data_IF_991492141554
#
_entry.id   IF_991492141554
#
_cell.length_a   1.000
_cell.length_b   1.000
_cell.length_c   1.000
_cell.angle_alpha   90.00
_cell.angle_beta   90.00
_cell.angle_gamma   90.00
#
_symmetry.space_group_name_H-M   'P 1'
#
loop_
_entity.id
_entity.type
_entity.pdbx_description
1 polymer ?
#
# COMPACT_ATOMS: atom_id res chain seq x y z
N UNK A 1 2.58 21.84 -55.02
CA UNK A 1 2.06 22.26 -54.13
C UNK A 1 0.99 21.51 -53.88
N UNK A 2 0.91 20.55 -53.05
CA UNK A 2 -0.24 20.14 -52.19
C UNK A 2 -0.62 20.73 -51.09
N UNK A 3 -1.81 20.61 -51.27
CA UNK A 3 -2.41 21.47 -50.03
C UNK A 3 -3.66 20.44 -49.21
N UNK A 4 -3.74 21.05 -47.50
CA UNK A 4 -4.26 20.62 -46.51
C UNK A 4 -5.29 20.06 -46.57
N UNK A 5 -5.80 18.91 -46.44
CA UNK A 5 -7.64 18.95 -45.82
C UNK A 5 -7.68 17.97 -44.28
N UNK A 6 -8.19 18.58 -43.74
CA UNK A 6 -8.72 17.76 -42.51
C UNK A 6 -9.85 16.72 -42.79
N UNK A 7 -10.11 15.98 -41.57
CA UNK A 7 -11.30 15.55 -41.07
C UNK A 7 -11.79 14.59 -41.03
N UNK A 8 -12.18 13.50 -39.76
CA UNK A 8 -13.28 12.84 -39.81
C UNK A 8 -12.90 11.10 -39.99
N UNK A 9 -13.06 9.87 -39.36
CA UNK A 9 -14.02 8.93 -38.54
C UNK A 9 -13.41 8.42 -37.80
N UNK A 10 -13.82 8.60 -36.62
CA UNK A 10 -15.21 8.56 -35.99
C UNK A 10 -14.74 6.86 -34.95
N UNK A 11 -15.42 6.26 -33.73
CA UNK A 11 -14.85 6.13 -32.16
C UNK A 11 -15.52 5.06 -31.99
N UNK A 12 -14.49 4.24 -31.49
CA UNK A 12 -15.04 3.23 -30.48
C UNK A 12 -14.05 3.08 -29.29
N UNK A 13 -13.98 3.43 -28.45
CA UNK A 13 -13.58 2.60 -27.07
C UNK A 13 -14.67 3.66 -25.84
N UNK A 14 -15.61 2.21 -25.39
CA UNK A 14 -16.48 2.81 -24.37
C UNK A 14 -15.67 3.30 -23.42
N UNK A 15 -15.82 4.69 -22.82
CA UNK A 15 -15.43 4.56 -21.43
C UNK A 15 -16.00 3.90 -20.49
N UNK A 16 -15.58 2.62 -20.24
CA UNK A 16 -15.75 1.91 -18.78
C UNK A 16 -16.20 2.58 -17.55
N UNK A 17 -17.39 2.79 -17.06
CA UNK A 17 -17.78 2.88 -16.35
C UNK A 17 -17.03 3.41 -14.88
N UNK A 18 -16.49 4.84 -14.74
CA UNK A 18 -15.81 5.53 -14.44
C UNK A 18 -16.10 5.02 -13.04
N UNK A 19 -15.86 4.03 -11.94
CA UNK A 19 -15.84 3.78 -10.76
C UNK A 19 -15.61 4.95 -9.82
N UNK A 20 -17.03 5.40 -9.27
CA UNK A 20 -16.78 6.64 -8.35
C UNK A 20 -16.07 6.26 -7.24
N UNK A 21 -14.35 7.00 -7.26
CA UNK A 21 -13.93 6.75 -6.26
C UNK A 21 -14.35 7.78 -5.24
N UNK A 22 -15.05 7.33 -4.34
CA UNK A 22 -15.65 7.82 -2.96
C UNK A 22 -14.32 8.94 -2.90
N UNK A 23 -14.78 9.91 -2.53
CA UNK A 23 -13.39 11.49 -1.95
C UNK A 23 -13.68 10.53 -0.21
N UNK A 24 -12.14 10.00 0.07
CA UNK A 24 -12.23 9.42 1.49
C UNK A 24 -11.50 11.27 1.96
N UNK A 25 -12.70 11.21 2.50
CA UNK A 25 -12.52 12.86 3.60
C UNK A 25 -12.03 12.68 4.69
N UNK A 26 -10.87 12.34 4.78
CA UNK A 26 -9.98 12.07 6.26
C UNK A 26 -8.64 12.66 6.02
N UNK A 27 -8.63 14.05 6.68
CA UNK A 27 -6.85 14.67 6.75
C UNK A 27 -6.25 13.51 7.61
N UNK A 28 -5.54 12.40 6.49
CA UNK A 28 -4.33 11.50 7.23
C UNK A 28 -3.36 12.34 6.55
N UNK A 29 -2.15 13.04 7.64
CA UNK A 29 -1.16 13.30 7.34
C UNK A 29 -0.32 12.06 6.35
N UNK A 30 0.17 12.47 5.45
CA UNK A 30 0.59 11.30 4.08
C UNK A 30 1.35 10.60 5.23
N UNK A 31 0.80 9.05 5.14
CA UNK A 31 1.64 8.24 5.79
C UNK A 31 2.34 7.62 4.41
N UNK A 32 3.80 8.34 4.51
CA UNK A 32 4.62 7.78 3.79
C UNK A 32 4.77 5.87 3.99
N UNK A 33 4.40 5.27 2.92
CA UNK A 33 4.24 3.77 3.41
C UNK A 33 5.55 3.13 2.93
N UNK A 34 6.03 2.88 4.36
CA UNK A 34 7.37 2.76 4.08
C UNK A 34 6.96 0.66 4.32
N UNK A 35 7.97 0.18 3.28
CA UNK A 35 7.98 -1.02 2.80
C UNK A 35 8.81 -1.71 4.09
N UNK A 36 8.93 -2.99 4.90
CA UNK A 36 9.87 -3.33 5.31
C UNK A 36 9.79 -4.86 5.58
N UNK A 37 11.05 -5.60 5.21
CA UNK A 37 10.77 -7.18 5.17
C UNK A 37 11.73 -7.70 6.57
N UNK A 38 10.55 -8.69 7.01
CA UNK A 38 11.30 -9.42 7.95
C UNK A 38 11.35 -10.87 8.45
N UNK A 39 12.30 -11.74 8.68
CA UNK A 39 12.08 -13.27 8.62
C UNK A 39 11.44 -13.36 9.22
N UNK A 40 10.16 -14.74 8.91
CA UNK A 40 9.17 -15.23 10.03
C UNK A 40 10.06 -16.30 10.42
N UNK A 41 11.25 -16.45 10.84
CA UNK A 41 12.13 -17.59 11.44
C UNK A 41 12.04 -17.00 13.11
N UNK A 42 11.39 -17.52 14.11
CA UNK A 42 11.66 -17.31 15.13
C UNK A 42 10.63 -16.06 15.39
N UNK A 43 9.75 -15.90 15.03
CA UNK A 43 8.53 -14.34 15.16
C UNK A 43 7.27 -15.09 15.47
N UNK A 44 7.04 -14.23 16.92
CA UNK A 44 5.29 -14.97 16.99
C UNK A 44 4.74 -13.87 16.21
N UNK A 45 3.50 -14.65 15.75
CA UNK A 45 2.87 -13.16 14.64
C UNK A 45 1.40 -12.83 15.39
N UNK A 46 1.05 -13.20 16.61
CA UNK A 46 0.64 -12.43 17.37
C UNK A 46 0.95 -11.28 18.18
N UNK A 47 2.17 -11.40 18.16
CA UNK A 47 2.87 -10.38 19.52
C UNK A 47 3.49 -9.54 18.49
N UNK A 48 4.08 -9.90 17.12
CA UNK A 48 3.63 -8.66 15.74
C UNK A 48 2.76 -8.10 15.66
N UNK A 49 1.54 -8.73 15.20
CA UNK A 49 -0.29 -8.04 15.10
C UNK A 49 -0.29 -6.69 16.26
N UNK A 50 -0.03 -6.89 17.52
CA UNK A 50 -0.16 -6.27 18.65
C UNK A 50 1.12 -4.89 18.33
N UNK A 51 1.78 -5.49 18.47
CA UNK A 51 2.93 -4.11 18.33
C UNK A 51 2.63 -2.75 17.05
N UNK A 52 2.28 -3.95 16.07
CA UNK A 52 1.62 -2.93 14.87
C UNK A 52 0.56 -2.18 15.18
N UNK A 53 -0.44 -3.06 15.74
CA UNK A 53 -1.72 -2.24 15.93
C UNK A 53 -1.52 -0.98 17.27
N UNK A 54 -0.13 -0.99 17.91
CA UNK A 54 -0.05 0.09 18.94
C UNK A 54 0.95 1.43 18.38
N UNK A 55 1.84 0.70 17.16
CA UNK A 55 2.32 1.31 16.76
C UNK A 55 2.32 1.98 15.19
N UNK A 56 0.98 1.58 14.82
CA UNK A 56 0.30 2.24 13.35
C UNK A 56 -1.21 1.77 13.20
N UNK A 57 -1.72 3.22 14.04
CA UNK A 57 -3.24 3.13 14.37
C UNK A 57 -3.62 4.08 13.16
N UNK A 58 -2.93 4.39 12.33
CA UNK A 58 -3.40 4.82 11.43
C UNK A 58 -3.46 3.78 10.04
N UNK A 59 -3.19 2.46 10.46
CA UNK A 59 -3.62 1.18 9.58
C UNK A 59 -1.92 0.63 9.58
N UNK A 60 -2.01 -0.35 8.84
CA UNK A 60 -0.93 -0.95 8.26
C UNK A 60 -1.16 -2.27 7.92
N UNK A 61 -0.31 -3.14 6.30
CA UNK A 61 -0.72 -3.66 5.93
C UNK A 61 -0.03 -4.81 6.26
N UNK A 62 -0.08 -6.25 5.90
CA UNK A 62 0.92 -7.36 6.16
C UNK A 62 0.82 -8.09 5.21
N UNK A 63 1.63 -8.62 4.63
CA UNK A 63 2.14 -9.44 3.78
C UNK A 63 2.90 -10.82 3.84
N UNK A 64 2.47 -12.22 3.42
CA UNK A 64 3.43 -13.37 4.11
C UNK A 64 4.01 -13.54 2.62
N UNK A 65 5.32 -13.65 2.81
CA UNK A 65 5.74 -14.07 0.94
C UNK A 65 6.88 -14.82 1.42
N UNK A 66 6.66 -16.93 1.16
CA UNK A 66 7.26 -17.54 1.58
C UNK A 66 7.85 -17.33 3.18
N UNK A 67 9.29 -17.01 3.39
CA UNK A 67 9.80 -16.99 5.13
C UNK A 67 9.76 -15.75 5.25
N UNK A 68 9.39 -14.27 5.16
CA UNK A 68 9.08 -13.06 4.79
C UNK A 68 7.66 -12.45 5.05
N UNK A 69 8.14 -11.49 6.35
CA UNK A 69 6.68 -10.74 6.19
C UNK A 69 7.02 -9.52 5.62
N UNK A 70 5.98 -9.06 5.00
CA UNK A 70 5.99 -7.87 4.24
C UNK A 70 5.24 -6.71 5.05
N UNK A 71 6.03 -5.66 5.58
CA UNK A 71 4.71 -5.08 6.53
C UNK A 71 5.00 -3.53 5.74
N UNK A 72 3.68 -3.20 5.42
CA UNK A 72 3.68 -1.97 5.03
C UNK A 72 3.25 -0.89 5.96
N UNK A 73 3.96 0.59 6.65
CA UNK A 73 3.45 0.97 7.50
C UNK A 73 3.86 2.80 7.26
N UNK A 74 3.21 3.25 8.20
CA UNK A 74 3.29 4.87 8.29
C UNK A 74 5.02 5.28 8.72
N UNK A 75 5.35 3.69 9.41
CA UNK A 75 6.83 4.32 9.64
C UNK A 75 7.75 2.84 10.04
N UNK A 76 8.78 2.80 9.79
CA UNK A 76 9.11 0.99 9.60
C UNK A 76 9.26 0.73 11.26
N UNK A 77 9.27 -0.39 12.07
CA UNK A 77 9.87 -1.20 13.08
C UNK A 77 11.29 -1.12 13.32
N UNK A 78 11.34 -0.72 14.76
CA UNK A 78 12.77 -0.90 14.68
C UNK A 78 13.04 -2.59 15.14
N UNK A 79 14.75 -2.73 15.16
CA UNK A 79 15.75 -3.98 15.52
C UNK A 79 14.77 -4.32 16.77
N UNK A 80 14.66 -3.31 17.87
CA UNK A 80 14.05 -3.71 18.92
C UNK A 80 12.43 -3.90 19.23
N UNK A 81 11.61 -3.30 18.23
CA UNK A 81 10.00 -3.72 18.49
C UNK A 81 10.25 -5.31 17.26
N UNK A 82 11.02 -5.80 16.50
CA UNK A 82 11.20 -7.19 16.02
C UNK A 82 11.63 -8.07 16.91
N UNK A 83 12.67 -8.02 18.11
CA UNK A 83 13.04 -8.82 18.98
C UNK A 83 12.47 -8.91 20.26
N UNK A 84 11.56 -8.01 20.62
CA UNK A 84 10.45 -8.40 21.71
C UNK A 84 9.08 -9.29 20.67
N UNK A 85 9.38 -9.36 19.46
CA UNK A 85 8.34 -10.19 18.48
C UNK A 85 9.02 -11.75 18.35
N UNK A 86 10.23 -11.96 19.06
CA UNK A 86 10.95 -13.27 18.91
C UNK A 86 10.40 -14.14 20.64
#
# INVERSE_FOLDING_TARGET
>A
MGGLVQMLKRPFSNPLKKRRKLPRSTTESPCLNYEQKVGVIGIDPEKLVKKLELKFPCGFDVHMMHNTYIIQGCEPLTSTDLDDCR
#
